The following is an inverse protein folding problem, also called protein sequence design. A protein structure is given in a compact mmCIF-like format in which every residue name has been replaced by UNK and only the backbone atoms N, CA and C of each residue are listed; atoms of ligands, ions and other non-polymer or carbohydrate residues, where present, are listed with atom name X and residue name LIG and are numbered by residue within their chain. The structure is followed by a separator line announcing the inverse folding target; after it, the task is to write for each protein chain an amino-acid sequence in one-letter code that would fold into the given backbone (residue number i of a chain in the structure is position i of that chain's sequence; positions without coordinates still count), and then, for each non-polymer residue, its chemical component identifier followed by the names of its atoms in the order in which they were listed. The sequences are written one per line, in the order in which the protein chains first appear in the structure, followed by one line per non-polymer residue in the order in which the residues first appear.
data_IF_691664627079
#
_entry.id   IF_691664627079
#
_cell.length_a   1.000
_cell.length_b   1.000
_cell.length_c   1.000
_cell.angle_alpha   90.00
_cell.angle_beta   90.00
_cell.angle_gamma   90.00
#
_symmetry.space_group_name_H-M   'P 1'
#
loop_
_entity.id
_entity.type
_entity.pdbx_description
1 polymer ?
#
# COMPACT_ATOMS: atom_id res chain seq x y z
N UNK A 1 -11.37 -11.02 17.92
CA UNK A 1 -10.13 -11.31 17.70
C UNK A 1 -9.55 -9.52 17.15
N UNK A 2 -8.94 -8.86 18.18
CA UNK A 2 -8.22 -8.06 17.57
C UNK A 2 -7.13 -7.96 17.04
N UNK A 3 -6.69 -8.05 15.37
CA UNK A 3 -5.14 -7.87 15.17
C UNK A 3 -4.68 -6.62 15.30
N UNK A 4 -3.49 -6.65 15.46
CA UNK A 4 -2.19 -5.04 15.72
C UNK A 4 -2.91 -4.53 14.18
N UNK A 5 -2.95 -3.17 14.24
CA UNK A 5 -2.78 -2.46 13.07
C UNK A 5 -1.71 -2.75 12.28
N UNK A 6 -1.47 -2.74 10.74
CA UNK A 6 -0.02 -3.30 9.97
C UNK A 6 1.02 -2.34 10.35
N UNK A 7 1.84 -2.56 10.42
CA UNK A 7 2.97 -1.48 10.63
C UNK A 7 4.30 -1.80 9.79
N UNK A 8 4.57 -0.79 9.06
CA UNK A 8 5.69 -0.95 8.14
C UNK A 8 6.89 0.09 8.04
N UNK A 9 8.16 -0.15 8.06
CA UNK A 9 9.41 0.82 8.30
C UNK A 9 10.34 0.39 7.11
N UNK A 10 10.13 1.90 6.48
CA UNK A 10 11.13 2.32 5.12
C UNK A 10 12.06 2.07 5.28
N UNK A 11 12.81 1.22 4.47
CA UNK A 11 14.23 0.73 4.34
C UNK A 11 15.56 2.11 4.65
N UNK A 12 14.81 3.12 3.44
CA UNK A 12 16.04 4.17 3.81
C UNK A 12 15.38 5.28 4.44
N UNK A 13 14.94 6.05 4.52
CA UNK A 13 14.49 6.73 5.72
C UNK A 13 14.00 6.44 6.94
N UNK A 14 13.54 4.95 7.38
CA UNK A 14 13.20 5.18 8.49
C UNK A 14 11.56 5.34 9.15
N UNK A 15 11.32 6.00 7.88
CA UNK A 15 9.64 6.13 8.43
C UNK A 15 8.72 5.08 8.12
N UNK A 16 7.82 5.33 9.56
CA UNK A 16 6.82 4.47 10.12
C UNK A 16 5.68 4.68 9.56
N UNK A 17 4.86 3.78 8.29
CA UNK A 17 3.66 3.24 8.21
C UNK A 17 2.66 2.69 8.95
N UNK A 18 1.46 3.10 9.44
CA UNK A 18 0.74 2.20 10.26
C UNK A 18 -0.55 2.35 9.74
N UNK A 19 -1.13 1.38 8.97
CA UNK A 19 -2.80 0.90 8.59
C UNK A 19 -3.21 1.23 10.13
N UNK A 20 -4.50 2.28 9.70
CA UNK A 20 -5.34 2.30 10.58
C UNK A 20 -6.48 0.76 10.24
N UNK A 21 -7.01 0.69 11.41
CA UNK A 21 -8.56 -0.65 10.73
C UNK A 21 -9.62 0.55 11.20
N UNK A 22 -11.08 -0.45 10.71
CA UNK A 22 -12.15 0.44 11.03
C UNK A 22 -12.02 1.07 12.42
N UNK A 23 -12.73 2.52 12.61
CA UNK A 23 -13.59 2.43 11.49
C UNK A 23 -13.56 3.15 10.24
N UNK A 24 -12.85 4.18 10.09
CA UNK A 24 -12.03 5.07 9.21
C UNK A 24 -11.19 4.61 7.74
N UNK A 25 -10.70 3.20 7.89
CA UNK A 25 -9.42 2.75 7.02
C UNK A 25 -8.50 3.78 6.44
N UNK A 26 -7.39 4.04 7.21
CA UNK A 26 -6.46 5.10 6.67
C UNK A 26 -5.01 4.57 6.70
N UNK A 27 -4.00 5.10 6.29
CA UNK A 27 -2.66 4.91 6.16
C UNK A 27 -2.38 6.10 6.78
N UNK A 28 -1.49 6.21 7.73
CA UNK A 28 -0.42 6.95 8.70
C UNK A 28 0.78 7.24 8.35
N UNK A 29 1.67 7.97 8.28
CA UNK A 29 3.22 7.88 7.99
C UNK A 29 3.78 8.66 9.04
N UNK A 30 5.03 8.05 9.80
CA UNK A 30 5.63 9.21 10.94
C UNK A 30 6.71 9.18 10.48
N UNK A 31 7.37 9.77 11.10
CA UNK A 31 8.96 9.82 11.37
C UNK A 31 9.35 8.93 12.51
N UNK A 32 10.58 8.57 11.93
CA UNK A 32 11.19 7.86 12.94
C UNK A 32 11.71 8.39 14.32
N UNK A 33 11.30 9.62 14.66
CA UNK A 33 11.43 10.11 15.68
C UNK A 33 10.03 10.19 16.78
N UNK A 34 9.03 9.42 15.58
CA UNK A 34 7.63 9.86 16.30
C UNK A 34 7.06 10.99 15.82
N UNK A 35 7.57 11.97 14.90
CA UNK A 35 6.86 13.08 14.60
C UNK A 35 5.84 12.64 13.58
N UNK A 36 4.20 12.82 13.16
CA UNK A 36 3.37 12.95 12.52
C UNK A 36 4.02 13.44 11.26
N UNK A 37 3.78 12.83 10.30
CA UNK A 37 4.10 13.48 8.74
C UNK A 37 3.02 13.62 7.97
N UNK A 38 2.00 12.73 7.93
CA UNK A 38 0.95 12.84 6.78
C UNK A 38 -0.26 11.38 7.26
N UNK A 39 -1.50 11.57 6.72
CA UNK A 39 -2.72 10.47 6.48
C UNK A 39 -3.19 10.34 5.12
N UNK A 40 -3.52 9.57 4.33
CA UNK A 40 -4.52 9.60 3.66
C UNK A 40 -5.37 7.87 3.28
N UNK A 41 -5.62 7.37 1.97
CA UNK A 41 -6.41 6.40 1.92
C UNK A 41 -8.10 6.14 2.05
N UNK A 42 -8.34 6.92 3.37
CA UNK A 42 -9.78 6.84 3.77
C UNK A 42 -10.36 6.54 2.72
N UNK A 43 -10.65 7.40 1.71
CA UNK A 43 -11.80 6.94 0.82
C UNK A 43 -11.54 5.50 -0.70
N UNK A 44 -10.54 4.86 -0.38
CA UNK A 44 -9.75 4.23 -1.25
C UNK A 44 -9.67 3.08 -1.12
N UNK A 45 -9.26 2.82 0.51
CA UNK A 45 -9.13 1.47 1.44
C UNK A 45 -10.31 1.14 1.72
N UNK A 46 -10.82 -0.68 1.64
CA UNK A 46 -11.35 -1.22 2.39
C UNK A 46 -10.80 -2.26 3.04
N UNK A 47 -11.53 -2.81 4.33
CA UNK A 47 -10.37 -3.17 5.44
C UNK A 47 -9.10 -3.71 5.22
N UNK A 48 -8.20 -2.64 4.89
CA UNK A 48 -6.62 -3.15 5.00
C UNK A 48 -6.03 -4.48 5.93
N UNK A 49 -5.87 -5.19 5.57
CA UNK A 49 -5.12 -6.32 5.88
C UNK A 49 -3.40 -6.48 6.29
N UNK A 50 -2.51 -5.72 4.94
CA UNK A 50 -1.56 -5.08 5.25
C UNK A 50 -0.36 -3.92 4.35
N UNK A 51 0.12 -4.04 4.75
CA UNK A 51 1.24 -3.11 4.17
C UNK A 51 2.76 -3.48 3.55
N UNK A 52 3.33 -2.73 2.50
CA UNK A 52 4.48 -2.92 2.45
C UNK A 52 5.27 -1.99 1.13
N UNK A 53 6.47 -1.40 1.64
CA UNK A 53 7.34 -0.01 1.30
C UNK A 53 8.37 -0.82 0.27
N UNK A 54 8.36 -0.27 -0.92
CA UNK A 54 9.72 -0.39 -1.59
C UNK A 54 10.73 -0.02 -1.42
N UNK A 55 11.35 -0.15 -2.07
CA UNK A 55 12.82 1.00 -1.52
C UNK A 55 12.70 2.58 -2.23
N UNK A 56 11.77 2.59 -3.28
CA UNK A 56 11.89 4.00 -3.42
C UNK A 56 10.60 4.57 -2.86
N UNK A 57 10.19 3.99 -1.63
CA UNK A 57 9.22 5.03 -0.79
C UNK A 57 7.66 4.40 -1.10
N UNK A 58 6.83 3.88 -2.55
CA UNK A 58 6.08 3.34 -2.66
C UNK A 58 5.07 2.31 -1.66
N UNK A 59 3.99 2.45 -1.47
CA UNK A 59 3.06 1.79 -0.85
C UNK A 59 2.21 0.74 -1.02
N UNK A 60 2.14 -0.33 -1.00
CA UNK A 60 1.19 -1.53 -1.45
C UNK A 60 0.45 -1.94 -0.65
N UNK A 61 -0.37 -1.86 -0.77
CA UNK A 61 -1.49 -2.05 0.67
C UNK A 61 -2.47 -3.30 -0.31
N UNK A 62 -2.62 -4.63 0.64
CA UNK A 62 -3.42 -5.35 0.33
C UNK A 62 -4.70 -5.84 1.29
N UNK A 63 -5.72 -6.12 0.73
CA UNK A 63 -7.24 -6.18 1.33
C UNK A 63 -8.04 -7.22 0.88
N UNK A 64 -8.00 -8.27 2.35
CA UNK A 64 -8.60 -8.82 2.07
C UNK A 64 -10.40 -9.38 1.65
N UNK A 65 -11.26 -8.99 2.15
CA UNK A 65 -12.66 -8.75 1.90
C UNK A 65 -12.81 -9.03 -0.04
N UNK A 66 -11.97 -7.95 -0.53
CA UNK A 66 -12.03 -7.55 -1.57
C UNK A 66 -11.01 -7.99 -2.55
N UNK A 67 -9.93 -8.64 -1.74
CA UNK A 67 -9.16 -9.57 -2.36
C UNK A 67 -8.30 -7.95 -3.75
N UNK A 68 -7.81 -7.37 -3.30
CA UNK A 68 -7.50 -5.88 -3.70
C UNK A 68 -5.87 -5.78 -3.18
N UNK A 69 -5.06 -5.60 -4.39
CA UNK A 69 -3.96 -4.75 -4.45
C UNK A 69 -4.60 -3.41 -4.77
N UNK A 70 -3.90 -2.43 -3.37
CA UNK A 70 -3.52 -0.81 -4.15
C UNK A 70 -2.36 0.09 -3.66
N UNK A 71 -1.22 0.79 -4.36
CA UNK A 71 -0.73 1.11 -4.51
C UNK A 71 -0.64 2.59 -4.55
N UNK A 72 0.14 3.13 -3.57
CA UNK A 72 0.52 4.85 -3.64
C UNK A 72 1.57 5.37 -3.52
N UNK A 73 2.11 5.78 -4.17
CA UNK A 73 2.98 7.20 -3.97
C UNK A 73 3.27 7.35 -2.76
N UNK A 74 4.66 7.78 -2.21
CA UNK A 74 4.62 8.38 -0.53
C UNK A 74 4.13 9.53 -0.43
N UNK A 75 3.77 10.72 -1.77
CA UNK A 75 3.28 11.55 -1.54
C UNK A 75 1.27 11.10 -0.75
N UNK A 76 1.06 10.04 -1.28
CA UNK A 76 -0.45 9.82 -0.95
C UNK A 76 -1.09 9.20 -2.22
N UNK A 77 -0.66 9.70 -3.36
CA UNK A 77 -1.50 9.78 -4.57
C UNK A 77 -1.54 8.25 -4.59
N UNK A 78 -2.85 8.04 -5.27
CA UNK A 78 -2.77 6.73 -5.62
C UNK A 78 -2.18 6.32 -6.90
N UNK A 79 -1.80 5.32 -6.99
CA UNK A 79 -0.86 4.92 -8.25
C UNK A 79 -1.02 4.08 -9.07
N UNK A 80 -1.75 2.82 -8.55
CA UNK A 80 -2.97 2.50 -8.97
C UNK A 80 -3.51 1.15 -8.11
N UNK A 81 -4.58 0.48 -9.11
CA UNK A 81 -5.00 -0.26 -8.00
C UNK A 81 -5.97 -1.76 -9.17
N UNK A 82 -5.96 -2.76 -8.41
CA UNK A 82 -6.20 -4.26 -9.21
C UNK A 82 -6.40 -5.38 -8.35
N UNK A 83 -7.78 -5.93 -8.83
CA UNK A 83 -8.57 -7.00 -7.77
C UNK A 83 -7.37 -8.45 -8.46
N UNK A 84 -7.30 -9.29 -7.64
CA UNK A 84 -6.96 -10.22 -7.62
C UNK A 84 -7.50 -11.63 -7.08
N UNK A 85 -8.78 -11.66 -7.15
CA UNK A 85 -9.51 -12.52 -6.36
C UNK A 85 -9.57 -13.78 -7.04
N UNK A 86 -9.16 -13.89 -8.79
CA UNK A 86 -9.18 -14.62 -9.16
C UNK A 86 -7.53 -15.68 -9.06
N UNK A 87 -6.81 -14.92 -8.10
CA UNK A 87 -5.37 -15.54 -7.66
C UNK A 87 -5.12 -15.70 -6.36
N UNK A 88 -5.50 -15.26 -5.50
CA UNK A 88 -5.80 -15.01 -4.25
C UNK A 88 -7.16 -14.84 -3.61
N UNK A 89 -7.06 -16.11 -2.49
CA UNK A 89 -8.46 -16.16 -1.38
C UNK A 89 -8.41 -16.06 -0.24
N UNK A 90 -7.39 -15.52 0.45
CA UNK A 90 -6.83 -15.33 1.41
C UNK A 90 -5.28 -14.68 1.70
N UNK A 91 -4.81 -13.60 1.51
CA UNK A 91 -3.83 -12.68 1.45
C UNK A 91 -3.65 -12.20 3.05
N UNK A 92 -2.47 -12.52 3.75
CA UNK A 92 -2.06 -12.24 5.17
C UNK A 92 -1.03 -11.57 5.31
N UNK A 93 0.23 -11.39 4.04
CA UNK A 93 1.69 -10.97 3.96
C UNK A 93 1.47 -10.65 2.72
N UNK A 94 2.67 -9.53 2.31
CA UNK A 94 3.21 -8.91 1.20
C UNK A 94 4.30 -8.62 1.61
N UNK A 95 5.67 -9.15 0.72
CA UNK A 95 7.35 -8.14 0.82
C UNK A 95 6.95 -7.57 -1.06
N UNK A 96 7.70 -6.50 -0.72
CA UNK A 96 8.24 -6.07 -2.41
C UNK A 96 9.36 -6.10 -2.44
N UNK A 97 10.08 -6.11 -3.73
CA UNK A 97 11.28 -6.11 -4.01
C UNK A 97 11.75 -4.45 -4.75
N UNK A 98 12.73 -4.43 -5.43
CA UNK A 98 13.35 -2.69 -5.97
C UNK A 98 13.30 -2.87 -7.31
N UNK A 99 12.63 -4.06 -8.14
CA UNK A 99 12.58 -3.97 -9.13
C UNK A 99 11.26 -3.64 -9.81
N UNK A 100 11.19 -2.03 -10.43
CA UNK A 100 9.83 -1.65 -11.26
C UNK A 100 9.96 -1.89 -12.19
N UNK A 101 8.95 -2.43 -13.02
CA UNK A 101 8.89 -2.43 -14.27
C UNK A 101 7.69 -2.16 -14.66
N UNK A 102 7.48 -1.18 -14.76
CA UNK A 102 6.33 -0.41 -15.93
C UNK A 102 6.36 -0.84 -16.91
N UNK A 103 5.86 -1.24 -17.50
CA UNK A 103 5.55 -1.04 -19.38
C UNK A 103 4.33 -0.32 -19.31
N UNK A 104 4.60 0.99 -19.86
CA UNK A 104 3.53 1.35 -20.80
C UNK A 104 2.79 0.93 -21.59
N UNK A 105 1.33 0.60 -22.15
CA UNK A 105 0.83 0.28 -23.13
C UNK A 105 1.18 1.28 -23.79
N UNK A 106 2.39 0.58 -25.19
CA UNK A 106 2.65 1.51 -26.11
C UNK A 106 1.51 0.90 -26.85
N UNK A 107 0.95 2.03 -27.27
CA UNK A 107 -0.02 2.17 -28.29
C UNK A 107 0.67 2.87 -29.27
N UNK A 108 2.03 1.91 -30.25
CA UNK A 108 1.64 2.86 -31.57
C UNK A 108 1.05 3.21 -32.30
N UNK A 109 1.17 4.22 -32.89
CA UNK A 109 0.30 4.93 -34.18
C UNK A 109 0.51 3.87 -35.47
N UNK A 110 -0.50 2.91 -35.59
CA UNK A 110 -0.18 2.89 -37.24
C UNK A 110 -0.31 3.52 -38.06
N UNK A 111 1.02 3.39 -39.21
CA UNK A 111 1.40 4.10 -40.22
C UNK A 111 0.24 4.04 -40.77
#
# INVERSE_FOLDING_TARGET
MYFPSPVQVARYTGDITVIERAPTHQIQVFQQSGGFMRKFGSLELQPPRGVAVDPLGCLVVFECRVVRVIIFYQSGDLLCKFVCSDQLTFPNGAVVTGRRRYSYPTTSPTA
#
